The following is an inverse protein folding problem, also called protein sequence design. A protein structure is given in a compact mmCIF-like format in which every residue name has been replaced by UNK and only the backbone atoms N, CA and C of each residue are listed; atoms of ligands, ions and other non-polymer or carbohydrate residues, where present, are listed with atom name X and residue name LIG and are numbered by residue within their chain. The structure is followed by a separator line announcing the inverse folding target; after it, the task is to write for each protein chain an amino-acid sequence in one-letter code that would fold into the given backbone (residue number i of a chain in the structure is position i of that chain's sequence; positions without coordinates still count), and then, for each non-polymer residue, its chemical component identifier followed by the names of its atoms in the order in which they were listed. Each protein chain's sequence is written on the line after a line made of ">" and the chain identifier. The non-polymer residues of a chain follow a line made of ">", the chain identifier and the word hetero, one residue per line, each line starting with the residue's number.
data_IF_778853674137
#
_entry.id   IF_778853674137
#
_cell.length_a   1.000
_cell.length_b   1.000
_cell.length_c   1.000
_cell.angle_alpha   90.00
_cell.angle_beta   90.00
_cell.angle_gamma   90.00
#
_symmetry.space_group_name_H-M   'P 1'
#
loop_
_entity.id
_entity.type
_entity.pdbx_description
1 polymer ?
#
# COMPACT_ATOMS: atom_id res chain seq x y z
N UNK A 1 -1.58 6.10 -6.43
CA UNK A 1 -0.56 6.38 -6.47
C UNK A 1 0.66 5.46 -5.72
N UNK A 2 1.68 4.68 -6.41
CA UNK A 2 2.90 4.11 -5.40
C UNK A 2 4.08 4.53 -6.02
N UNK A 3 4.88 5.11 -5.25
CA UNK A 3 6.38 4.68 -6.00
C UNK A 3 6.86 3.89 -4.88
N UNK A 4 7.88 3.08 -5.93
CA UNK A 4 8.64 2.47 -5.07
C UNK A 4 7.91 0.53 -4.33
N UNK A 5 7.54 1.09 -3.40
CA UNK A 5 6.85 -0.28 -2.83
C UNK A 5 5.93 0.46 -2.24
N UNK A 6 4.46 -0.73 -1.32
CA UNK A 6 3.50 -0.19 -0.71
C UNK A 6 3.25 -0.92 -0.10
N UNK A 7 2.82 -1.68 1.65
CA UNK A 7 1.97 -2.83 2.35
C UNK A 7 0.90 -1.73 2.95
N UNK A 8 -0.31 -2.23 2.39
CA UNK A 8 -1.88 -1.83 3.00
C UNK A 8 -2.67 -2.56 4.19
N UNK A 9 -2.54 -2.30 4.76
CA UNK A 9 -3.40 -2.43 6.22
C UNK A 9 -5.23 -2.21 6.30
N UNK A 10 -5.81 -3.15 6.66
CA UNK A 10 -7.04 -3.14 7.25
C UNK A 10 -7.60 -3.49 8.14
N UNK A 11 -7.82 -2.41 9.59
CA UNK A 11 -8.24 -2.51 10.90
C UNK A 11 -7.18 -3.52 11.28
N UNK A 12 -5.84 -3.29 10.79
CA UNK A 12 -4.41 -3.64 11.56
C UNK A 12 -3.94 -4.83 10.67
N UNK A 13 -4.77 -5.55 9.85
CA UNK A 13 -4.75 -6.61 8.90
C UNK A 13 -4.07 -6.69 7.17
N UNK A 14 -2.94 -6.76 6.81
CA UNK A 14 -2.49 -7.29 5.39
C UNK A 14 -3.52 -6.99 4.72
N UNK A 15 -3.66 -6.62 4.20
CA UNK A 15 -4.97 -6.61 2.39
C UNK A 15 -4.15 -6.83 1.19
N UNK A 16 -3.00 -6.00 1.26
CA UNK A 16 -2.36 -5.60 -0.44
C UNK A 16 -0.84 -5.06 -0.11
N UNK A 17 0.20 -5.63 -0.97
CA UNK A 17 1.51 -5.32 -0.97
C UNK A 17 1.88 -5.36 -2.62
N UNK A 18 2.62 -3.86 -2.44
CA UNK A 18 3.08 -4.11 -4.29
C UNK A 18 4.58 -3.51 -4.07
N UNK A 19 5.29 -4.28 -4.73
CA UNK A 19 6.67 -3.27 -4.73
C UNK A 19 7.84 -4.14 -3.29
N UNK A 20 7.09 -4.71 -2.56
CA UNK A 20 7.76 -5.43 -1.35
C UNK A 20 8.31 -6.62 -1.16
N UNK A 21 9.45 -7.07 -0.41
CA UNK A 21 9.32 -8.62 -0.39
C UNK A 21 8.83 -9.56 0.87
N UNK A 22 8.82 -10.73 0.67
CA UNK A 22 7.59 -11.63 1.37
C UNK A 22 8.10 -11.18 2.72
N UNK A 23 7.06 -11.44 3.33
CA UNK A 23 7.99 -12.21 4.61
C UNK A 23 7.27 -10.61 5.74
N UNK A 24 7.80 -10.80 6.98
CA UNK A 24 7.92 -9.28 7.87
C UNK A 24 8.17 -8.11 7.18
N UNK A 25 7.27 -6.86 6.79
CA UNK A 25 7.84 -5.77 6.72
C UNK A 25 8.08 -5.01 7.70
N UNK A 26 9.59 -4.11 7.78
CA UNK A 26 9.65 -3.86 9.21
C UNK A 26 10.01 -2.37 8.39
N UNK A 27 10.02 -0.65 8.95
CA UNK A 27 10.47 -0.02 8.55
C UNK A 27 11.54 0.49 8.07
N UNK A 28 12.70 -0.31 8.38
CA UNK A 28 14.23 -0.42 7.65
C UNK A 28 14.17 -1.24 6.13
N UNK A 29 12.99 -2.60 5.99
CA UNK A 29 12.84 -2.90 4.80
C UNK A 29 12.59 -2.47 3.59
N UNK A 30 13.32 -2.61 2.63
CA UNK A 30 13.60 -1.80 1.20
C UNK A 30 12.40 -2.36 0.03
N UNK A 31 11.53 -1.54 -0.64
CA UNK A 31 11.25 -2.01 -1.76
C UNK A 31 12.54 -2.77 -2.82
N UNK A 32 11.66 -4.08 -3.27
CA UNK A 32 12.22 -4.74 -4.43
C UNK A 32 12.04 -4.76 -5.60
N UNK A 33 11.62 -2.96 -5.91
CA UNK A 33 12.06 -2.62 -7.51
C UNK A 33 12.24 -1.22 -7.04
N UNK A 34 12.59 -0.44 -8.73
CA UNK A 34 12.37 1.06 -8.48
C UNK A 34 11.28 1.04 -9.68
N UNK A 35 10.51 2.99 -8.96
CA UNK A 35 9.44 3.42 -9.96
C UNK A 35 10.26 4.41 -10.58
N UNK A 36 10.35 5.27 -11.63
CA UNK A 36 10.97 6.50 -12.15
C UNK A 36 10.20 7.84 -11.70
N UNK A 37 8.60 7.19 -11.32
CA UNK A 37 8.07 8.13 -11.28
C UNK A 37 6.32 7.92 -10.64
N UNK A 38 6.30 7.75 -9.41
CA UNK A 38 4.35 7.03 -8.76
C UNK A 38 3.54 7.02 -10.19
N UNK A 39 3.54 5.29 -10.21
CA UNK A 39 2.31 5.25 -11.06
C UNK A 39 0.96 4.51 -10.42
N UNK A 40 -0.56 4.67 -10.99
CA UNK A 40 -1.73 4.29 -10.19
C UNK A 40 -1.19 2.87 -10.70
N UNK A 41 -1.51 1.69 -9.43
CA UNK A 41 -1.17 0.57 -9.19
C UNK A 41 -2.53 -0.10 -8.50
N UNK A 42 -3.67 -0.17 -8.59
CA UNK A 42 -5.03 -0.71 -8.37
C UNK A 42 -5.66 -0.62 -9.56
N UNK A 43 -7.20 -1.17 -9.23
CA UNK A 43 -8.08 -0.98 -7.60
C UNK A 43 -7.11 -2.50 -7.08
N UNK A 44 -7.51 -2.12 -5.72
CA UNK A 44 -7.16 -3.60 -5.27
C UNK A 44 -8.40 -3.89 -4.54
N UNK A 45 -8.79 -4.71 -4.74
CA UNK A 45 -10.49 -5.66 -4.17
C UNK A 45 -10.50 -5.64 -2.65
N UNK A 46 -11.03 -5.15 -1.97
CA UNK A 46 -11.38 -5.44 -0.73
C UNK A 46 -12.36 -6.37 0.12
N UNK A 47 -12.40 -7.45 0.46
CA UNK A 47 -13.63 -8.03 0.63
C UNK A 47 -13.98 -7.40 1.72
N UNK A 48 -15.44 -7.16 1.81
CA UNK A 48 -16.59 -6.37 2.70
C UNK A 48 -16.22 -7.50 4.31
N UNK A 49 -15.94 -8.48 3.81
CA UNK A 49 -15.57 -9.36 5.39
C UNK A 49 -14.54 -8.76 6.04
N UNK A 50 -13.62 -8.50 5.68
CA UNK A 50 -12.73 -7.53 6.75
C UNK A 50 -13.25 -6.04 6.98
N UNK A 51 -14.04 -5.69 6.51
CA UNK A 51 -14.82 -4.61 7.15
C UNK A 51 -15.75 -5.21 8.82
N UNK A 52 -15.82 -4.21 9.41
CA UNK A 52 -16.26 -4.30 10.75
C UNK A 52 -17.61 -2.81 10.67
N UNK A 53 -18.80 -3.52 11.36
CA UNK A 53 -19.57 -1.89 11.50
C UNK A 53 -19.29 -0.74 12.55
N UNK A 54 -19.20 0.29 11.88
CA UNK A 54 -18.53 1.54 12.81
C UNK A 54 -17.59 1.97 12.02
N UNK A 55 -16.07 2.53 12.67
CA UNK A 55 -15.16 2.45 12.38
C UNK A 55 -13.80 1.62 11.74
N UNK A 56 -13.71 2.19 10.18
CA UNK A 56 -12.63 0.92 10.07
C UNK A 56 -11.24 1.96 9.68
N UNK A 57 -9.75 1.37 9.70
CA UNK A 57 -8.79 1.85 9.53
C UNK A 57 -8.00 1.28 8.43
N UNK A 58 -7.61 2.41 7.63
CA UNK A 58 -6.93 1.86 6.25
C UNK A 58 -5.42 2.32 6.44
N UNK A 59 -4.54 1.76 6.74
CA UNK A 59 -3.07 2.71 6.84
C UNK A 59 -2.38 1.80 5.74
N UNK A 60 -1.34 2.82 5.50
CA UNK A 60 -0.57 2.43 4.32
C UNK A 60 1.16 2.59 4.95
N UNK A 61 1.84 1.42 4.37
CA UNK A 61 3.38 1.78 4.63
C UNK A 61 4.37 2.10 3.71
N UNK A 62 5.02 3.02 3.21
CA UNK A 62 5.69 3.22 1.91
C UNK A 62 6.76 3.08 2.05
N UNK A 63 7.73 2.53 1.42
CA UNK A 63 9.38 1.91 2.06
C UNK A 63 10.10 2.16 0.21
N UNK A 64 10.88 2.83 0.14
CA UNK A 64 11.68 3.47 -1.44
C UNK A 64 12.99 1.97 -1.34
N UNK A 65 13.10 2.02 -2.30
CA UNK A 65 14.19 0.69 -3.01
C UNK A 65 15.53 1.57 -2.75
N UNK A 66 15.79 2.46 -2.39
CA UNK A 66 17.23 3.52 -2.45
C UNK A 66 16.79 4.07 -1.33
N UNK A 67 18.15 4.31 -0.37
CA UNK A 67 17.82 5.01 0.63
C UNK A 67 18.12 6.43 0.75
N UNK A 68 18.43 7.41 -0.98
CA UNK A 68 18.75 8.13 -1.07
C UNK A 68 18.10 8.76 -1.89
N UNK A 69 16.90 8.17 -1.95
CA UNK A 69 15.75 8.38 -2.67
C UNK A 69 15.14 9.97 -2.38
N UNK A 70 14.76 10.98 -3.35
CA UNK A 70 14.30 12.20 -2.93
C UNK A 70 13.16 12.39 -2.61
N UNK A 71 12.31 11.33 -3.03
CA UNK A 71 10.79 11.62 -3.35
C UNK A 71 9.88 10.80 -3.14
N UNK A 72 8.65 10.57 -2.59
CA UNK A 72 8.08 9.89 -2.11
C UNK A 72 6.31 10.39 -2.53
N UNK A 73 5.28 9.64 -2.85
CA UNK A 73 4.22 10.01 -3.40
C UNK A 73 3.21 8.43 -3.31
N UNK A 74 2.04 8.59 -2.15
CA UNK A 74 1.16 7.80 -2.16
C UNK A 74 0.02 8.51 -2.05
N UNK A 75 -0.80 7.90 -2.86
CA UNK A 75 -2.66 8.17 -3.21
C UNK A 75 -3.50 7.18 -3.07
N UNK A 76 -4.37 7.19 -2.18
CA UNK A 76 -5.18 6.35 -1.74
C UNK A 76 -6.93 6.91 -1.80
N UNK A 77 -7.58 5.86 -2.84
CA UNK A 77 -9.32 6.48 -3.28
C UNK A 77 -9.73 4.94 -2.73
N UNK A 78 -10.68 5.15 -1.50
CA UNK A 78 -11.78 3.98 -1.54
C UNK A 78 -13.13 4.14 -2.24
N UNK A 79 -13.63 3.54 -3.12
CA UNK A 79 -14.83 3.57 -3.83
C UNK A 79 -16.00 2.64 -3.65
N UNK A 80 -17.34 2.72 -3.74
CA UNK A 80 -17.65 1.36 -3.60
C UNK A 80 -18.17 1.74 -5.08
N UNK A 81 -18.25 0.22 -5.82
CA UNK A 81 -18.77 0.12 -7.20
C UNK A 81 -19.93 0.58 -7.35
N UNK A 82 -20.21 1.34 -8.41
CA UNK A 82 -21.94 1.88 -8.35
C UNK A 82 -22.38 0.24 -8.82
N UNK A 83 -23.58 -0.29 -7.97
CA UNK A 83 -24.60 -1.57 -8.62
C UNK A 83 -25.26 -1.42 -9.82
#
# INVERSE_FOLDING_TARGET
>A
MIDDGVVVYLNGVEVSRTGLPAGRVIFTTPANRTVNDAIYEGPINLSAAALVAGTNVLAAEVHQALVNGNDVVFGLALEEPCA
#
